data_IF_450391445795
#
_entry.id   IF_450391445795
#
_cell.length_a   1.000
_cell.length_b   1.000
_cell.length_c   1.000
_cell.angle_alpha   90.00
_cell.angle_beta   90.00
_cell.angle_gamma   90.00
#
_symmetry.space_group_name_H-M   'P 1'
#
loop_
_entity.id
_entity.type
_entity.pdbx_description
1 polymer ?
#
# COMPACT_ATOMS: atom_id res chain seq x y z
N UNK A 1 -19.86 18.07 -12.10
CA UNK A 1 -19.98 17.29 -10.83
C UNK A 1 -18.73 16.39 -10.90
N UNK A 2 -17.74 16.17 -9.94
CA UNK A 2 -16.38 16.01 -9.90
C UNK A 2 -17.24 14.54 -9.18
N UNK A 3 -16.61 13.43 -9.34
CA UNK A 3 -16.65 12.44 -9.19
C UNK A 3 -15.41 11.74 -7.92
N UNK A 4 -14.68 12.86 -7.77
CA UNK A 4 -13.74 12.48 -6.83
C UNK A 4 -14.01 12.68 -5.04
N UNK A 5 -13.82 11.56 -4.39
CA UNK A 5 -13.47 11.47 -3.11
C UNK A 5 -11.85 11.32 -2.66
N UNK A 6 -11.86 11.86 -1.69
CA UNK A 6 -10.75 11.64 -1.08
C UNK A 6 -11.09 12.38 0.93
N UNK A 7 -10.23 11.28 1.54
CA UNK A 7 -10.14 11.28 3.08
C UNK A 7 -10.07 11.88 3.16
N UNK A 8 -10.82 12.96 4.45
CA UNK A 8 -10.50 14.16 5.42
C UNK A 8 -10.18 14.12 6.80
N UNK A 9 -8.95 12.93 6.85
CA UNK A 9 -8.43 12.23 8.44
C UNK A 9 -7.28 13.83 8.47
N UNK A 10 -7.45 13.88 9.96
CA UNK A 10 -6.49 15.02 10.31
C UNK A 10 -5.42 14.91 10.65
N UNK A 11 -4.55 13.68 10.30
CA UNK A 11 -3.19 13.11 10.65
C UNK A 11 -3.16 12.38 9.40
N UNK A 12 -2.16 11.89 9.25
CA UNK A 12 -1.65 10.95 7.94
C UNK A 12 -1.52 9.78 8.54
N UNK A 13 -1.28 9.23 9.83
CA UNK A 13 -1.19 8.12 10.63
C UNK A 13 -2.63 7.59 10.63
N UNK A 14 -4.09 8.44 10.61
CA UNK A 14 -5.37 8.27 10.72
C UNK A 14 -5.53 7.25 9.41
N UNK A 15 -5.41 7.27 8.24
CA UNK A 15 -5.27 6.74 7.05
C UNK A 15 -5.31 5.49 7.21
N UNK A 16 -4.58 4.74 8.82
CA UNK A 16 -4.23 3.18 8.33
C UNK A 16 -5.04 2.46 8.94
N UNK A 17 -6.61 3.07 9.68
CA UNK A 17 -7.28 2.13 10.32
C UNK A 17 -8.55 2.56 9.51
N UNK A 18 -9.83 1.72 9.65
CA UNK A 18 -10.70 1.54 8.87
C UNK A 18 -11.87 3.13 9.40
N UNK A 19 -11.68 3.98 9.40
CA UNK A 19 -12.26 5.07 10.04
C UNK A 19 -11.56 6.24 8.78
N UNK A 20 -10.50 5.80 7.60
CA UNK A 20 -10.31 6.66 6.49
C UNK A 20 -11.01 6.39 5.47
N UNK A 21 -11.72 7.00 5.18
CA UNK A 21 -12.68 6.70 3.66
C UNK A 21 -12.17 6.10 2.65
N UNK A 22 -10.55 6.56 2.10
CA UNK A 22 -10.17 5.45 1.23
C UNK A 22 -10.10 4.07 1.16
N UNK A 23 -10.58 3.45 2.72
CA UNK A 23 -10.40 1.97 3.17
C UNK A 23 -12.11 1.75 3.26
N UNK A 24 -12.91 2.38 3.04
CA UNK A 24 -14.45 2.27 2.78
C UNK A 24 -14.74 0.91 2.40
N UNK A 25 -14.92 0.78 1.26
CA UNK A 25 -14.84 -0.56 0.20
C UNK A 25 -13.86 -1.59 0.58
N UNK A 26 -13.49 -1.41 1.72
CA UNK A 26 -12.70 -2.51 2.40
C UNK A 26 -13.71 -3.40 2.95
N UNK A 27 -14.25 -4.99 2.92
CA UNK A 27 -14.32 -5.76 3.56
C UNK A 27 -13.94 -5.98 4.96
N UNK A 28 -14.70 -6.06 5.82
CA UNK A 28 -14.52 -6.00 7.36
C UNK A 28 -13.25 -7.66 7.71
N UNK A 29 -13.55 -8.66 7.00
CA UNK A 29 -13.18 -10.01 7.25
C UNK A 29 -11.50 -9.55 6.67
N UNK A 30 -11.75 -8.81 5.64
CA UNK A 30 -10.36 -8.16 4.98
C UNK A 30 -9.54 -7.32 5.92
N UNK A 31 -9.92 -6.76 6.71
CA UNK A 31 -9.36 -5.53 8.58
C UNK A 31 -8.73 -6.45 8.88
N UNK A 32 -7.37 -6.46 9.06
CA UNK A 32 -6.11 -7.19 9.63
C UNK A 32 -6.75 -7.71 11.20
N UNK A 33 -6.46 -9.32 11.23
CA UNK A 33 -6.75 -10.25 12.53
C UNK A 33 -5.31 -10.51 12.25
N UNK A 34 -4.62 -9.56 11.79
CA UNK A 34 -2.59 -10.28 12.24
C UNK A 34 -2.05 -10.06 13.71
N UNK A 35 -2.50 -11.21 14.04
CA UNK A 35 -1.75 -11.21 15.38
C UNK A 35 0.07 -11.75 15.10
N UNK A 36 0.31 -11.09 14.14
CA UNK A 36 1.82 -11.44 13.95
C UNK A 36 2.26 -9.95 13.66
N UNK A 37 2.67 -9.88 15.19
CA UNK A 37 4.10 -9.12 15.21
C UNK A 37 4.17 -7.74 15.25
N UNK A 38 3.38 -7.08 15.82
CA UNK A 38 4.14 -5.60 16.83
C UNK A 38 3.81 -6.45 18.34
N UNK A 39 4.91 -6.86 18.84
CA UNK A 39 5.55 -6.27 20.42
C UNK A 39 6.64 -5.42 20.39
N UNK A 40 6.00 -3.84 19.75
CA UNK A 40 7.11 -3.11 19.96
C UNK A 40 5.78 -2.67 21.29
N UNK A 41 5.92 -2.86 22.66
CA UNK A 41 5.77 -2.38 24.19
C UNK A 41 6.02 -1.16 23.76
N UNK A 42 5.21 0.14 23.51
CA UNK A 42 4.96 1.59 24.07
C UNK A 42 3.54 1.63 23.40
N UNK A 43 2.73 1.72 24.68
CA UNK A 43 1.51 2.08 24.93
C UNK A 43 0.51 1.69 25.22
N UNK A 44 0.77 0.46 25.81
CA UNK A 44 -0.44 -0.37 27.20
C UNK A 44 -0.36 0.65 28.20
N UNK A 45 0.70 1.76 29.02
CA UNK A 45 -0.47 2.34 30.16
C UNK A 45 -0.93 3.45 30.08
N UNK A 46 -1.75 3.80 28.92
CA UNK A 46 -1.99 5.19 28.22
C UNK A 46 -3.75 5.33 28.06
N UNK A 47 -4.14 3.74 27.81
CA UNK A 47 -6.03 3.51 27.14
C UNK A 47 -6.51 3.09 28.38
N UNK A 48 -7.52 4.38 28.42
CA UNK A 48 -8.42 3.87 29.44
C UNK A 48 -9.37 3.10 28.47
N UNK A 49 -10.83 2.14 29.43
CA UNK A 49 -11.14 1.19 29.19
C UNK A 49 -12.25 1.04 28.30
N UNK A 50 -12.39 2.09 27.66
CA UNK A 50 -13.75 2.22 26.95
C UNK A 50 -13.48 2.83 25.42
N UNK A 51 -12.37 2.74 24.71
CA UNK A 51 -12.60 2.61 23.40
C UNK A 51 -12.05 1.19 22.68
N UNK A 52 -13.28 0.84 21.80
CA UNK A 52 -12.54 -0.31 21.10
C UNK A 52 -11.13 0.16 20.00
N UNK A 53 -10.13 -0.73 19.99
CA UNK A 53 -8.84 -0.35 19.24
C UNK A 53 -9.16 -0.35 17.95
N UNK A 54 -9.24 1.28 17.23
CA UNK A 54 -9.17 0.85 15.82
C UNK A 54 -8.27 0.03 15.05
N UNK A 55 -8.96 -0.55 14.72
CA UNK A 55 -8.42 -1.73 13.37
C UNK A 55 -7.78 -1.10 12.25
N UNK A 56 -6.67 -1.34 12.58
CA UNK A 56 -5.84 -1.34 11.36
C UNK A 56 -6.41 -1.88 10.00
N UNK A 57 -6.27 -1.40 8.96
CA UNK A 57 -7.28 -1.88 7.45
C UNK A 57 -5.88 -1.55 6.45
N UNK A 58 -5.28 -0.87 6.20
CA UNK A 58 -4.76 -0.53 4.94
C UNK A 58 -3.81 -1.62 4.71
N UNK A 59 -3.29 -1.80 3.37
CA UNK A 59 -2.02 -2.91 3.49
C UNK A 59 -1.02 -2.88 3.54
N UNK A 60 0.05 -1.82 4.24
CA UNK A 60 1.03 -1.50 4.60
C UNK A 60 1.39 -2.10 6.16
N UNK A 61 2.39 -1.87 6.48
CA UNK A 61 3.12 -2.42 7.71
C UNK A 61 3.64 -1.10 8.25
N UNK A 62 3.22 -0.53 9.63
CA UNK A 62 3.02 0.47 10.09
C UNK A 62 4.79 0.86 10.78
N UNK A 63 5.21 0.03 10.76
CA UNK A 63 6.43 0.01 11.79
C UNK A 63 7.37 -0.77 11.86
N UNK A 64 8.62 -0.55 12.89
CA UNK A 64 9.93 -1.57 12.62
C UNK A 64 10.51 -2.11 10.96
N UNK A 65 10.92 -3.13 11.30
CA UNK A 65 11.63 -3.23 9.88
C UNK A 65 11.01 -3.93 8.77
N UNK A 66 10.06 -3.79 9.00
CA UNK A 66 8.94 -4.00 8.23
C UNK A 66 8.27 -3.60 7.39
N UNK A 67 8.53 -1.82 8.02
CA UNK A 67 7.55 -0.66 7.71
C UNK A 67 7.47 -0.24 5.90
N UNK A 68 6.35 0.12 5.74
CA UNK A 68 6.00 0.50 4.09
C UNK A 68 6.46 -1.09 3.09
N UNK A 69 6.37 -2.08 3.80
CA UNK A 69 6.12 -3.32 2.91
C UNK A 69 4.79 -3.51 3.45
N UNK A 70 4.19 -4.38 1.94
CA UNK A 70 2.95 -4.87 1.91
C UNK A 70 3.08 -6.41 2.79
N UNK A 71 1.52 -6.12 3.27
CA UNK A 71 1.25 -7.49 4.43
C UNK A 71 1.62 -8.29 3.94
N UNK A 72 1.82 -9.36 5.00
CA UNK A 72 1.59 -11.09 4.32
C UNK A 72 0.38 -11.76 3.75
N UNK A 73 -0.35 -11.08 4.02
CA UNK A 73 -1.91 -11.43 3.71
C UNK A 73 -2.43 -11.25 2.68
N UNK A 74 -1.87 -9.91 2.16
CA UNK A 74 -1.98 -9.36 0.60
C UNK A 74 -1.15 -10.09 -0.24
N UNK A 75 0.00 -10.74 -0.38
CA UNK A 75 1.17 -11.42 -0.97
C UNK A 75 0.49 -12.12 -2.33
N UNK A 76 -0.35 -13.02 -2.34
CA UNK A 76 -0.83 -13.63 -2.81
C UNK A 76 -2.89 -13.27 -2.94
N UNK A 77 -3.27 -12.47 -2.90
CA UNK A 77 -4.31 -11.84 -2.77
C UNK A 77 -4.50 -11.16 -3.75
N UNK A 78 -5.75 -11.36 -4.31
CA UNK A 78 -6.40 -10.97 -5.86
C UNK A 78 -7.08 -9.28 -5.64
N UNK A 79 -6.92 -9.00 -4.26
CA UNK A 79 -7.87 -8.08 -3.79
C UNK A 79 -7.11 -6.77 -4.12
N UNK A 80 -7.71 -5.57 -4.57
CA UNK A 80 -7.08 -4.14 -4.85
C UNK A 80 -6.48 -3.76 -3.08
N UNK A 81 -5.55 -3.08 -3.79
CA UNK A 81 -4.87 -1.65 -2.70
C UNK A 81 -5.57 -0.57 -2.63
N UNK A 82 -5.81 0.04 -1.84
CA UNK A 82 -6.44 1.02 -1.74
C UNK A 82 -5.57 1.97 -0.98
N UNK A 83 -4.88 2.79 -1.89
CA UNK A 83 -4.30 4.21 -1.51
C UNK A 83 -4.98 5.26 -1.66
N UNK A 84 -4.48 6.56 -0.68
CA UNK A 84 -4.73 8.09 -0.22
C UNK A 84 -4.42 7.94 -1.93
N UNK A 85 -5.05 9.73 -2.24
CA UNK A 85 -4.27 9.98 -3.35
C UNK A 85 -4.61 11.51 -3.46
N UNK A 86 -3.93 12.52 -3.97
CA UNK A 86 -4.13 13.98 -4.47
C UNK A 86 -5.94 14.54 -3.55
N UNK A 87 -7.13 14.13 -3.91
CA UNK A 87 -7.93 14.04 -3.20
C UNK A 87 -8.12 14.15 -1.85
N UNK A 88 -7.18 13.76 -0.89
CA UNK A 88 -6.80 13.35 0.37
C UNK A 88 -6.53 14.27 1.07
N UNK A 89 -6.69 14.69 2.23
CA UNK A 89 -6.49 15.83 3.31
C UNK A 89 -4.63 15.53 3.51
N UNK A 90 -4.53 14.19 3.80
CA UNK A 90 -3.67 13.65 4.33
C UNK A 90 -2.29 14.04 3.42
N UNK A 91 -0.52 13.92 3.73
CA UNK A 91 0.11 14.62 2.98
C UNK A 91 1.23 13.82 2.03
N UNK A 92 1.81 13.92 1.43
CA UNK A 92 2.38 13.38 0.81
C UNK A 92 3.19 11.81 1.30
N UNK A 93 3.76 12.01 2.57
CA UNK A 93 4.51 11.45 3.31
C UNK A 93 3.40 10.32 4.35
N UNK A 94 2.12 10.45 3.97
CA UNK A 94 0.96 9.34 4.45
C UNK A 94 1.14 8.42 4.54
N UNK A 95 0.92 7.29 5.12
CA UNK A 95 1.65 5.83 5.18
C UNK A 95 1.07 5.47 4.10
N UNK A 96 -0.06 5.44 3.91
CA UNK A 96 -0.98 4.76 2.53
C UNK A 96 -1.12 5.16 1.60
N UNK A 97 0.24 6.24 0.98
CA UNK A 97 0.59 6.44 -0.74
C UNK A 97 1.59 5.49 -0.55
N UNK A 98 2.30 3.90 -0.94
CA UNK A 98 3.37 3.74 -1.45
C UNK A 98 3.33 3.67 -2.73
N UNK A 99 2.93 3.28 -3.13
CA UNK A 99 3.02 3.32 -4.66
C UNK A 99 2.48 4.56 -5.39
N UNK A 100 1.86 5.17 -4.70
CA UNK A 100 1.69 7.28 -5.28
C UNK A 100 3.26 7.30 -5.43
N UNK A 101 4.18 7.48 -4.33
CA UNK A 101 5.67 7.68 -4.35
C UNK A 101 6.61 7.16 -5.31
N UNK A 102 5.86 6.07 -6.05
CA UNK A 102 7.19 5.49 -7.05
C UNK A 102 8.34 4.99 -6.65
N UNK A 103 8.64 4.22 -7.75
CA UNK A 103 9.89 3.52 -7.71
C UNK A 103 10.91 4.01 -6.50
N UNK A 104 11.46 3.08 -5.53
CA UNK A 104 12.50 3.51 -4.67
C UNK A 104 13.45 2.52 -4.79
N UNK A 105 13.37 1.62 -5.60
CA UNK A 105 14.59 0.78 -5.65
C UNK A 105 15.38 0.61 -6.87
N UNK A 106 16.45 1.01 -7.38
CA UNK A 106 17.43 1.32 -8.38
C UNK A 106 17.31 -0.33 -9.48
N UNK A 107 17.10 0.00 -10.67
CA UNK A 107 16.83 -0.76 -11.57
C UNK A 107 18.04 -0.81 -12.65
N UNK A 108 18.15 -2.20 -13.36
CA UNK A 108 19.00 -2.20 -14.31
C UNK A 108 18.48 -3.35 -15.62
N UNK A 109 18.57 -2.83 -16.74
CA UNK A 109 18.15 -3.15 -17.93
C UNK A 109 19.35 -4.04 -18.23
N UNK A 110 19.25 -5.40 -18.38
CA UNK A 110 20.06 -6.11 -18.67
C UNK A 110 19.99 -7.36 -19.79
N UNK A 111 21.22 -8.15 -20.93
CA UNK A 111 20.81 -8.88 -22.00
C UNK A 111 21.09 -10.13 -21.15
N UNK A 112 19.61 -10.74 -20.98
CA UNK A 112 19.64 -12.18 -20.93
C UNK A 112 20.55 -13.19 -21.69
N UNK A 113 20.65 -14.24 -21.55
CA UNK A 113 20.97 -15.38 -22.03
C UNK A 113 19.96 -16.15 -23.68
N UNK A 114 19.03 -15.98 -23.28
CA UNK A 114 17.94 -16.76 -24.01
C UNK A 114 16.47 -16.36 -23.93
N UNK A 115 16.76 -15.27 -23.43
CA UNK A 115 14.87 -14.30 -23.56
C UNK A 115 14.94 -12.77 -23.91
N UNK A 116 16.18 -12.53 -24.34
CA UNK A 116 15.96 -10.88 -24.83
C UNK A 116 16.22 -10.27 -23.22
N UNK A 117 15.82 -9.16 -23.28
CA UNK A 117 16.25 -8.37 -22.00
C UNK A 117 15.40 -8.42 -20.98
N UNK A 118 15.80 -8.73 -20.12
CA UNK A 118 15.86 -8.40 -18.61
C UNK A 118 15.96 -7.55 -17.65
N UNK A 119 15.07 -7.13 -16.27
CA UNK A 119 15.52 -6.54 -15.47
C UNK A 119 16.20 -6.73 -14.27
N UNK A 120 17.32 -6.21 -13.63
CA UNK A 120 17.24 -6.78 -12.21
C UNK A 120 17.44 -5.33 -11.59
N UNK A 121 17.99 -5.34 -10.27
CA UNK A 121 18.65 -4.55 -8.67
C UNK A 121 19.98 -5.51 -8.50
N UNK A 122 20.75 -4.20 -7.89
CA UNK A 122 21.97 -4.77 -7.11
C UNK A 122 21.63 -4.75 -5.62
N UNK A 123 20.42 -4.02 -5.07
CA UNK A 123 19.93 -4.13 -4.03
C UNK A 123 18.83 -5.27 -3.72
N UNK A 124 19.03 -5.90 -2.13
CA UNK A 124 18.50 -6.79 -1.89
C UNK A 124 16.72 -5.90 -1.74
N UNK A 125 15.87 -6.75 -2.54
CA UNK A 125 14.12 -6.29 -2.40
C UNK A 125 14.21 -7.34 -1.16
N UNK A 126 12.95 -6.82 -0.39
CA UNK A 126 12.42 -7.33 0.92
C UNK A 126 11.25 -7.76 0.14
N UNK A 127 10.44 -9.10 0.82
CA UNK A 127 9.47 -9.66 0.44
C UNK A 127 8.09 -8.48 0.70
N UNK A 128 7.49 -8.43 -0.30
CA UNK A 128 6.28 -7.35 0.11
C UNK A 128 6.76 -5.77 -0.40
N UNK A 129 7.97 -5.54 -0.81
CA UNK A 129 8.45 -4.32 -1.16
C UNK A 129 8.03 -4.13 -2.64
N UNK A 130 7.69 -2.57 -2.67
CA UNK A 130 7.29 -1.72 -3.77
C UNK A 130 8.30 -1.85 -4.34
N UNK A 131 8.20 -2.27 -5.94
CA UNK A 131 9.09 -2.17 -7.14
C UNK A 131 9.00 -1.31 -7.58
N UNK A 132 8.08 -1.68 -8.50
CA UNK A 132 7.74 -0.50 -10.08
C UNK A 132 6.57 -0.21 -10.29
N UNK A 133 5.73 0.27 -10.84
CA UNK A 133 4.15 0.31 -11.93
C UNK A 133 4.39 0.12 -13.00
N UNK A 134 4.00 -0.86 -13.40
CA UNK A 134 3.67 -1.41 -14.94
C UNK A 134 3.26 -0.08 -15.52
N UNK A 135 4.23 0.79 -16.31
CA UNK A 135 3.44 1.87 -17.08
C UNK A 135 3.50 1.66 -19.00
N UNK A 136 2.53 2.74 -19.31
CA UNK A 136 1.88 2.47 -21.27
C UNK A 136 1.09 3.46 -21.34
N UNK A 137 0.74 3.31 -22.35
CA UNK A 137 -0.67 3.72 -22.95
C UNK A 137 -1.69 3.04 -22.84
N UNK A 138 -2.20 3.78 -21.89
CA UNK A 138 -4.12 3.30 -21.50
C UNK A 138 -4.91 3.80 -22.82
N UNK A 139 -4.91 2.31 -23.51
CA UNK A 139 -6.35 2.24 -24.61
C UNK A 139 -7.51 1.14 -24.80
N UNK A 140 -8.02 1.35 -25.32
CA UNK A 140 -9.12 0.66 -25.39
C UNK A 140 -9.20 -0.49 -25.89
N UNK A 141 -9.92 -1.99 -25.64
CA UNK A 141 -9.91 -3.17 -25.96
C UNK A 141 -9.70 -3.18 -27.46
N UNK A 142 -10.57 -2.30 -28.19
CA UNK A 142 -11.12 -2.23 -29.81
C UNK A 142 -9.36 -2.18 -30.35
N UNK A 143 -8.45 -0.84 -29.55
CA UNK A 143 -7.47 -0.62 -30.20
C UNK A 143 -5.95 -1.29 -29.82
N UNK A 144 -6.54 -2.33 -28.84
CA UNK A 144 -5.63 -3.22 -28.25
C UNK A 144 -5.79 -4.73 -29.68
N UNK A 145 -7.03 -4.79 -29.75
CA UNK A 145 -6.74 -6.35 -30.97
C UNK A 145 -6.27 -5.67 -32.28
N UNK A 146 -6.67 -3.86 -32.31
CA UNK A 146 -5.88 -3.77 -33.48
C UNK A 146 -4.11 -3.74 -33.42
N UNK A 147 -3.92 -4.11 -32.95
CA UNK A 147 -2.13 -3.96 -32.58
C UNK A 147 -1.64 -5.53 -32.87
#
# INVERSE_FOLDING_TARGET
LSFRSGCTCGQDGDCQYSGCLCLADLDQDEASDDADDDHSGLDSATRSPLSPARKKAYAYHTHGNKAGLLRSKLHTSKLPLYECHQGCACSPDCPNRVVERGRTVPLQIFRTQDRGWGVRTQESIKKGQFVDRYLGEVITSAEADRR
#
